data_IF_624940754484
#
_entry.id   IF_624940754484
#
_cell.length_a   1.000
_cell.length_b   1.000
_cell.length_c   1.000
_cell.angle_alpha   90.00
_cell.angle_beta   90.00
_cell.angle_gamma   90.00
#
_symmetry.space_group_name_H-M   'P 1'
#
loop_
_entity.id
_entity.type
_entity.pdbx_description
1 polymer ?
#
# COMPACT_ATOMS: atom_id res chain seq x y z
N UNK A 1 8.72 -7.90 10.72
CA UNK A 1 7.44 -7.47 9.97
C UNK A 1 8.45 -6.86 9.00
N UNK A 2 7.73 -6.49 8.00
CA UNK A 2 8.43 -5.79 6.22
C UNK A 2 7.46 -4.49 5.85
N UNK A 3 8.31 -3.49 5.50
CA UNK A 3 8.34 -2.47 5.38
C UNK A 3 8.56 -1.75 3.62
N UNK A 4 7.29 -1.14 3.67
CA UNK A 4 7.33 -1.07 1.52
C UNK A 4 7.09 0.34 1.93
N UNK A 5 7.58 1.55 0.89
CA UNK A 5 7.75 2.56 1.25
C UNK A 5 7.14 3.44 -0.34
N UNK A 6 5.94 4.28 -0.29
CA UNK A 6 5.34 4.56 -1.42
C UNK A 6 5.50 6.39 -1.56
N UNK A 7 6.49 6.16 -2.35
CA UNK A 7 6.40 8.31 -3.30
C UNK A 7 6.16 8.93 -4.16
N UNK A 8 5.35 9.56 -4.42
CA UNK A 8 4.82 9.89 -5.51
C UNK A 8 3.36 10.37 -5.89
N UNK A 9 3.15 11.25 -6.49
CA UNK A 9 1.61 11.41 -6.80
C UNK A 9 0.83 10.86 -6.92
N UNK A 10 1.19 9.38 -7.59
CA UNK A 10 0.01 8.62 -7.89
C UNK A 10 0.26 7.72 -6.65
N UNK A 11 0.48 7.70 -5.91
CA UNK A 11 0.30 7.17 -4.82
C UNK A 11 -0.92 6.82 -3.61
N UNK A 12 -1.23 7.99 -3.52
CA UNK A 12 -2.52 7.70 -3.10
C UNK A 12 -3.66 6.82 -4.03
N UNK A 13 -3.86 6.86 -5.08
CA UNK A 13 -4.84 6.87 -6.28
C UNK A 13 -4.14 4.68 -5.91
N UNK A 14 -2.77 4.50 -6.08
CA UNK A 14 -2.64 3.13 -6.16
C UNK A 14 -2.83 2.49 -5.05
N UNK A 15 -2.20 3.48 -3.85
CA UNK A 15 -2.49 2.68 -2.57
C UNK A 15 -4.40 2.47 -3.05
N UNK A 16 -4.94 3.62 -2.63
CA UNK A 16 -6.63 3.55 -2.72
C UNK A 16 -7.37 2.19 -3.39
N UNK A 17 -6.82 1.68 -4.95
CA UNK A 17 -6.82 0.85 -5.31
C UNK A 17 -6.78 -0.24 -4.51
N UNK A 18 -5.15 -1.04 -4.19
CA UNK A 18 -4.94 -2.33 -3.31
C UNK A 18 -5.19 -2.41 -2.11
N UNK A 19 -5.95 -1.24 -1.15
CA UNK A 19 -6.38 -1.74 0.04
C UNK A 19 -7.70 -1.11 0.14
N UNK A 20 -8.40 -1.86 1.13
CA UNK A 20 -9.49 -1.74 1.65
C UNK A 20 -10.40 -0.44 2.53
N UNK A 21 -9.82 0.80 2.85
CA UNK A 21 -10.11 1.57 3.14
C UNK A 21 -9.52 3.18 2.99
N UNK A 22 -10.18 4.12 3.02
CA UNK A 22 -9.83 5.29 2.09
C UNK A 22 -8.64 6.04 2.89
N UNK A 23 -7.62 6.02 2.08
CA UNK A 23 -6.21 6.78 2.34
C UNK A 23 -6.25 7.94 2.11
N UNK A 24 -7.27 8.95 1.74
CA UNK A 24 -7.36 10.54 1.90
C UNK A 24 -7.85 11.01 3.10
N UNK A 25 -8.82 9.81 4.06
CA UNK A 25 -8.94 10.43 5.02
C UNK A 25 -7.91 10.84 5.87
N UNK A 26 -6.49 10.13 6.15
CA UNK A 26 -5.16 9.96 6.61
C UNK A 26 -5.11 10.95 6.64
N UNK A 27 -4.67 12.30 7.76
CA UNK A 27 -3.66 13.12 7.98
C UNK A 27 -2.28 12.79 7.97
N UNK A 28 -1.57 13.77 7.37
CA UNK A 28 -0.01 13.43 7.56
C UNK A 28 0.60 12.90 9.09
N UNK A 29 1.28 11.86 9.39
CA UNK A 29 1.83 11.53 10.27
C UNK A 29 0.82 10.40 11.41
N UNK A 30 -0.65 10.34 10.49
CA UNK A 30 -1.34 8.69 10.92
C UNK A 30 -1.52 7.80 10.72
N UNK A 31 -2.01 6.53 10.80
CA UNK A 31 -1.85 5.81 10.50
C UNK A 31 -3.07 4.96 10.81
N UNK A 32 -3.26 4.19 9.86
CA UNK A 32 -4.47 3.39 9.46
C UNK A 32 -4.69 1.61 9.64
N UNK A 33 -5.33 0.62 10.23
CA UNK A 33 -5.66 -0.17 9.79
C UNK A 33 -6.37 -0.64 8.62
N UNK A 34 -5.67 -1.52 7.70
CA UNK A 34 -6.05 -1.74 6.34
C UNK A 34 -6.24 -3.38 5.90
N UNK A 35 -6.89 -3.78 5.04
CA UNK A 35 -6.50 -5.68 4.10
C UNK A 35 -5.92 -4.60 3.08
N UNK A 36 -4.90 -5.34 2.89
CA UNK A 36 -4.53 -5.54 1.27
C UNK A 36 -5.56 -6.72 0.46
N UNK A 37 -5.81 -6.44 -0.63
CA UNK A 37 -7.17 -7.37 -1.35
C UNK A 37 -6.57 -7.42 -2.76
N UNK A 38 -6.88 -8.96 -3.41
CA UNK A 38 -6.89 -9.30 -4.64
C UNK A 38 -8.50 -8.19 -5.28
N UNK A 39 -8.15 -8.12 -6.58
CA UNK A 39 -9.42 -7.84 -7.48
C UNK A 39 -10.93 -8.82 -6.89
N UNK A 40 -10.80 -9.68 -6.51
CA UNK A 40 -12.08 -10.66 -6.57
C UNK A 40 -12.80 -10.62 -4.92
N UNK A 41 -12.07 -9.39 -4.23
CA UNK A 41 -11.99 -8.93 -2.59
C UNK A 41 -11.45 -9.91 -1.81
N UNK A 42 -10.47 -11.03 -2.53
CA UNK A 42 -9.97 -12.01 -1.45
C UNK A 42 -8.96 -11.17 -0.53
N UNK A 43 -8.86 -11.59 0.74
CA UNK A 43 -7.59 -10.63 1.64
C UNK A 43 -6.50 -11.63 1.61
N UNK A 44 -5.31 -10.84 1.28
CA UNK A 44 -3.68 -11.45 1.36
C UNK A 44 -3.20 -11.24 2.79
N UNK A 45 -3.42 -9.80 3.04
CA UNK A 45 -2.74 -9.35 4.27
C UNK A 45 -3.42 -8.41 4.94
N UNK A 46 -3.57 -8.64 6.42
CA UNK A 46 -3.64 -7.15 7.02
C UNK A 46 -2.75 -6.39 7.21
N UNK A 47 -2.57 -5.09 7.25
CA UNK A 47 -1.54 -4.26 7.49
C UNK A 47 -1.96 -2.84 8.38
N UNK A 48 -0.66 -2.04 8.86
CA UNK A 48 -0.98 -0.98 8.76
C UNK A 48 -0.36 -0.03 7.93
N UNK A 49 -0.92 1.25 7.30
CA UNK A 49 -0.57 1.87 6.26
C UNK A 49 -0.54 3.23 7.00
N UNK A 50 0.70 3.91 6.67
CA UNK A 50 0.94 5.48 7.16
C UNK A 50 1.06 6.02 6.65
N UNK A 51 0.63 7.55 6.58
CA UNK A 51 0.81 9.01 5.73
C UNK A 51 2.08 9.44 6.13
N UNK A 52 3.27 9.47 5.43
CA UNK A 52 4.22 9.95 5.99
C UNK A 52 4.54 11.46 5.65
N UNK A 53 3.53 12.01 4.84
CA UNK A 53 3.48 13.16 4.20
C UNK A 53 2.60 13.17 2.63
N UNK A 54 2.21 14.32 2.21
CA UNK A 54 1.89 14.41 1.49
C UNK A 54 1.29 13.55 0.37
N UNK A 55 2.61 13.43 -0.41
CA UNK A 55 2.33 12.32 -1.56
C UNK A 55 3.63 10.72 -1.11
N UNK A 56 3.58 10.37 0.36
CA UNK A 56 4.50 9.58 1.09
C UNK A 56 3.46 8.58 2.03
N UNK A 57 3.76 7.21 1.89
CA UNK A 57 3.38 6.48 2.34
C UNK A 57 4.23 5.30 3.00
N UNK A 58 3.97 4.70 4.16
CA UNK A 58 4.38 3.40 4.42
C UNK A 58 3.62 2.25 4.77
N UNK A 59 3.55 1.35 4.43
CA UNK A 59 2.82 -0.03 4.94
C UNK A 59 4.20 -0.89 5.91
N UNK A 60 3.01 -1.30 6.56
CA UNK A 60 3.50 -1.99 7.40
C UNK A 60 3.27 -3.70 7.44
N UNK A 61 3.85 -4.90 6.72
CA UNK A 61 2.93 -6.09 6.54
C UNK A 61 3.64 -6.65 7.78
N UNK A 62 2.79 -7.71 7.38
CA UNK A 62 3.30 -9.47 8.67
C UNK A 62 4.39 -9.78 7.95
N UNK A 63 5.61 -10.36 8.50
CA UNK A 63 7.10 -10.69 8.65
C UNK A 63 6.78 -12.06 7.19
N UNK A 64 5.43 -12.81 7.19
CA UNK A 64 5.24 -14.43 6.82
C UNK A 64 4.60 -14.11 5.93
N UNK A 65 4.22 -12.85 5.60
CA UNK A 65 3.32 -12.45 4.24
C UNK A 65 4.44 -11.61 3.38
N UNK A 66 5.62 -10.74 3.44
CA UNK A 66 6.48 -10.29 3.00
C UNK A 66 6.35 -9.95 1.39
N UNK A 67 6.88 -11.51 1.23
CA UNK A 67 6.96 -11.65 0.04
C UNK A 67 5.60 -11.83 -0.73
N UNK A 68 4.83 -12.32 -0.53
CA UNK A 68 3.68 -12.59 -1.26
C UNK A 68 2.62 -11.34 -1.41
N UNK A 69 3.29 -10.19 -0.75
CA UNK A 69 2.44 -8.91 -0.25
C UNK A 69 3.34 -8.55 -1.45
N UNK A 70 4.75 -8.44 -1.34
CA UNK A 70 5.76 -7.31 -2.45
C UNK A 70 5.13 -8.56 -3.94
N UNK A 71 4.86 -9.36 -4.22
CA UNK A 71 4.89 -9.83 -5.75
C UNK A 71 3.33 -9.50 -6.12
N UNK A 72 2.22 -9.30 -5.41
CA UNK A 72 1.06 -8.71 -5.62
C UNK A 72 1.45 -7.43 -5.49
N UNK A 73 1.86 -6.74 -4.88
CA UNK A 73 1.76 -5.22 -5.21
C UNK A 73 2.60 -4.72 -6.37
N UNK A 74 3.90 -5.45 -7.12
CA UNK A 74 4.53 -5.19 -7.68
C UNK A 74 4.23 -5.46 -8.89
N UNK A 75 3.03 -6.68 -9.20
CA UNK A 75 2.05 -6.77 -10.38
C UNK A 75 1.37 -5.98 -10.65
N UNK A 76 0.70 -4.90 -9.34
CA UNK A 76 -0.32 -3.88 -9.88
C UNK A 76 0.56 -2.96 -10.04
N UNK A 77 1.94 -2.63 -9.68
CA UNK A 77 2.62 -1.50 -10.23
C UNK A 77 2.88 -1.49 -11.35
N UNK A 78 3.27 -2.78 -12.24
CA UNK A 78 3.58 -3.00 -13.71
C UNK A 78 2.34 -2.40 -14.35
N UNK A 79 0.88 -3.05 -13.64
CA UNK A 79 -0.28 -3.03 -14.85
C UNK A 79 -0.56 -1.60 -14.76
N UNK A 80 -0.34 -0.68 -13.60
CA UNK A 80 -1.13 0.35 -13.68
C UNK A 80 -0.53 2.15 -13.85
N UNK A 81 1.65 1.35 -13.02
CA UNK A 81 2.11 3.12 -12.44
C UNK A 81 3.29 2.14 -12.79
N UNK A 82 4.16 2.87 -13.66
CA UNK A 82 5.30 2.83 -14.11
C UNK A 82 6.35 3.74 -13.48
N UNK A 83 5.92 5.35 -12.86
CA UNK A 83 6.36 6.05 -12.24
C UNK A 83 6.51 6.20 -10.90
N UNK A 84 6.02 5.39 -9.82
CA UNK A 84 6.00 4.51 -8.76
C UNK A 84 7.22 4.10 -8.23
N UNK A 85 8.28 5.01 -7.65
CA UNK A 85 9.25 4.39 -6.41
C UNK A 85 8.50 3.48 -5.67
N UNK A 86 8.69 2.59 -4.96
CA UNK A 86 8.86 1.72 -3.96
C UNK A 86 9.92 0.85 -3.41
N UNK A 87 10.54 1.17 -2.21
CA UNK A 87 11.83 0.49 -2.12
C UNK A 87 11.55 -0.10 -0.69
#
# INVERSE_FOLDING_TARGET
MGEFQFDGPDALEFLNHILSNDRAKLEPGSGQYSLLCQDNGGVIDDLYAYRLGQDRYLLIVNASRLEVDWMWIKAQLNSRNKSLQSR
#
